data_IF_922408795677
#
_entry.id   IF_922408795677
#
_cell.length_a   1.000
_cell.length_b   1.000
_cell.length_c   1.000
_cell.angle_alpha   90.00
_cell.angle_beta   90.00
_cell.angle_gamma   90.00
#
_symmetry.space_group_name_H-M   'P 1'
#
loop_
_entity.id
_entity.type
_entity.pdbx_description
1 polymer ?
#
# COMPACT_ATOMS: atom_id res chain seq x y z
N UNK A 1 -29.67 -24.24 -1.10
CA UNK A 1 -28.48 -24.16 -2.42
C UNK A 1 -29.56 -23.60 -3.66
N UNK A 2 -30.43 -23.64 -4.01
CA UNK A 2 -30.84 -23.23 -5.26
C UNK A 2 -31.47 -21.96 -5.12
N UNK A 3 -31.49 -21.29 -4.09
CA UNK A 3 -31.95 -19.70 -3.61
C UNK A 3 -31.57 -18.77 -3.96
N UNK A 4 -29.87 -18.99 -3.76
CA UNK A 4 -28.84 -17.98 -3.75
C UNK A 4 -28.29 -18.31 -5.29
N UNK A 5 -28.13 -19.45 -6.24
CA UNK A 5 -28.17 -19.22 -7.16
C UNK A 5 -29.01 -18.41 -8.49
N UNK A 6 -30.48 -18.44 -7.79
CA UNK A 6 -31.44 -18.34 -8.53
C UNK A 6 -31.50 -16.41 -8.77
N UNK A 7 -31.13 -15.76 -7.05
CA UNK A 7 -30.88 -14.45 -7.18
C UNK A 7 -29.46 -13.73 -7.98
N UNK A 8 -28.61 -14.78 -7.95
CA UNK A 8 -27.66 -14.02 -8.88
C UNK A 8 -27.87 -14.35 -10.37
N UNK A 9 -28.24 -15.64 -11.18
CA UNK A 9 -28.88 -15.41 -12.22
C UNK A 9 -29.91 -14.39 -12.61
N UNK A 10 -31.30 -13.72 -11.91
CA UNK A 10 -31.90 -13.39 -11.75
C UNK A 10 -31.23 -11.44 -11.42
N UNK A 11 -29.95 -11.15 -11.03
CA UNK A 11 -29.36 -10.43 -11.00
C UNK A 11 -28.24 -10.17 -12.63
N UNK A 12 -27.90 -11.30 -12.91
CA UNK A 12 -27.18 -11.36 -13.92
C UNK A 12 -27.97 -11.16 -14.88
N UNK A 13 -28.99 -11.74 -15.37
CA UNK A 13 -29.88 -11.02 -16.55
C UNK A 13 -30.95 -10.03 -16.60
N UNK A 14 -30.68 -9.50 -15.42
CA UNK A 14 -30.90 -7.65 -15.28
C UNK A 14 -30.15 -6.56 -15.28
N UNK A 15 -28.58 -6.98 -15.44
CA UNK A 15 -27.71 -6.61 -15.99
C UNK A 15 -27.54 -6.64 -17.97
N UNK A 16 -27.62 -7.78 -17.98
CA UNK A 16 -27.59 -8.42 -19.42
C UNK A 16 -28.32 -7.55 -20.36
N UNK A 17 -29.76 -7.70 -19.46
CA UNK A 17 -30.88 -6.84 -20.64
C UNK A 17 -31.21 -5.42 -20.04
N UNK A 18 -29.63 -4.91 -19.41
CA UNK A 18 -29.97 -3.17 -19.66
C UNK A 18 -29.05 -2.65 -20.02
N UNK A 19 -27.78 -3.29 -20.48
CA UNK A 19 -25.85 -2.68 -20.86
C UNK A 19 -26.25 -2.90 -22.56
N UNK A 20 -27.17 -3.92 -23.09
CA UNK A 20 -27.12 -4.44 -24.69
C UNK A 20 -27.70 -3.10 -25.11
N UNK A 21 -28.66 -2.57 -24.47
CA UNK A 21 -29.83 -1.46 -25.09
C UNK A 21 -28.88 -0.27 -25.52
N UNK A 22 -28.12 0.32 -24.75
CA UNK A 22 -27.05 1.26 -24.17
C UNK A 22 -26.26 1.37 -25.45
N UNK A 23 -25.43 0.18 -25.67
CA UNK A 23 -24.53 0.21 -26.90
C UNK A 23 -25.40 1.05 -27.87
N UNK A 24 -26.30 1.04 -28.36
CA UNK A 24 -26.86 1.61 -29.83
C UNK A 24 -27.70 2.69 -30.05
N UNK A 25 -27.12 3.75 -29.05
CA UNK A 25 -27.93 5.03 -28.84
C UNK A 25 -27.05 5.90 -28.44
N UNK A 26 -26.47 7.07 -29.74
CA UNK A 26 -25.92 8.46 -29.69
C UNK A 26 -24.84 8.73 -30.16
N UNK A 27 -24.08 8.83 -30.99
CA UNK A 27 -22.89 9.41 -31.83
C UNK A 27 -23.32 10.68 -31.49
N UNK A 28 -22.59 11.30 -30.57
CA UNK A 28 -22.21 12.83 -30.67
C UNK A 28 -21.39 12.67 -29.22
N UNK A 29 -19.78 13.56 -29.84
CA UNK A 29 -18.94 13.85 -29.31
C UNK A 29 -19.00 14.71 -28.04
N UNK A 30 -18.54 14.64 -26.68
CA UNK A 30 -17.92 15.42 -25.54
C UNK A 30 -16.45 15.45 -25.54
N UNK A 31 -15.46 14.87 -26.23
CA UNK A 31 -13.63 15.18 -26.20
C UNK A 31 -13.75 16.68 -25.76
N UNK A 32 -13.37 17.01 -24.06
CA UNK A 32 -14.06 18.13 -23.62
C UNK A 32 -14.84 18.90 -23.02
N UNK A 33 -15.79 18.15 -22.27
CA UNK A 33 -16.18 18.39 -21.09
C UNK A 33 -15.80 17.81 -19.87
N UNK A 34 -16.08 19.38 -18.60
CA UNK A 34 -15.13 19.25 -17.54
C UNK A 34 -15.23 17.54 -16.48
N UNK A 35 -14.40 17.13 -17.02
CA UNK A 35 -14.72 15.23 -16.56
C UNK A 35 -14.33 15.04 -14.98
N UNK A 36 -14.44 16.18 -14.26
CA UNK A 36 -14.67 16.72 -12.99
C UNK A 36 -16.32 16.63 -12.26
N UNK A 37 -16.73 16.97 -13.10
CA UNK A 37 -18.31 17.60 -12.85
C UNK A 37 -19.18 17.25 -13.27
N UNK A 38 -18.96 16.01 -14.00
CA UNK A 38 -19.83 14.65 -14.49
C UNK A 38 -20.73 14.29 -14.04
N UNK A 39 -22.17 14.07 -14.29
CA UNK A 39 -22.77 13.48 -13.54
C UNK A 39 -22.73 12.00 -13.50
N UNK A 40 -23.24 11.13 -12.90
CA UNK A 40 -23.21 9.26 -13.06
C UNK A 40 -23.51 9.13 -14.21
N UNK A 41 -24.51 9.56 -14.66
CA UNK A 41 -25.14 9.03 -16.63
C UNK A 41 -24.24 9.72 -17.20
N UNK A 42 -23.73 10.68 -17.45
CA UNK A 42 -22.97 11.31 -18.34
C UNK A 42 -21.40 10.72 -18.43
N UNK A 43 -20.78 10.31 -17.05
CA UNK A 43 -19.49 8.93 -16.76
C UNK A 43 -20.00 7.75 -17.42
N UNK A 44 -21.20 6.99 -17.23
CA UNK A 44 -21.61 6.06 -17.80
C UNK A 44 -21.48 6.27 -19.58
N UNK A 45 -22.00 7.23 -20.18
CA UNK A 45 -22.06 7.09 -21.59
C UNK A 45 -20.45 7.47 -22.18
N UNK A 46 -20.18 8.51 -21.64
CA UNK A 46 -18.52 8.75 -21.96
C UNK A 46 -18.11 7.30 -21.97
N UNK A 47 -17.99 6.52 -20.88
CA UNK A 47 -17.29 5.22 -20.33
C UNK A 47 -17.52 3.97 -21.85
N UNK A 48 -18.97 3.74 -21.81
CA UNK A 48 -19.24 3.31 -22.99
C UNK A 48 -18.91 3.42 -24.45
N UNK A 49 -18.71 4.87 -24.88
CA UNK A 49 -18.66 5.89 -25.84
C UNK A 49 -16.74 5.59 -26.37
N UNK A 50 -16.00 5.16 -24.96
CA UNK A 50 -14.44 5.11 -25.27
C UNK A 50 -14.77 3.94 -25.34
N UNK A 51 -15.05 3.18 -24.72
CA UNK A 51 -14.97 1.31 -24.92
C UNK A 51 -15.21 1.17 -26.41
N UNK A 52 -16.30 1.18 -26.89
CA UNK A 52 -17.06 1.04 -28.31
C UNK A 52 -16.00 1.36 -29.08
N UNK A 53 -15.58 2.69 -28.99
CA UNK A 53 -14.00 3.16 -30.17
C UNK A 53 -12.77 2.18 -30.22
N UNK A 54 -12.26 2.20 -28.47
CA UNK A 54 -11.29 1.74 -28.60
C UNK A 54 -10.95 0.07 -28.18
N UNK A 55 -11.51 -0.51 -28.05
CA UNK A 55 -11.65 -1.58 -27.52
C UNK A 55 -12.91 -2.42 -29.21
N UNK A 56 -13.93 -2.12 -29.38
CA UNK A 56 -14.66 -2.72 -30.44
C UNK A 56 -14.51 -2.53 -31.39
N UNK A 57 -14.01 -1.10 -31.97
CA UNK A 57 -14.00 -0.60 -33.78
C UNK A 57 -12.61 -1.01 -33.72
N UNK A 58 -11.18 -0.53 -32.52
CA UNK A 58 -10.08 -0.16 -32.75
C UNK A 58 -9.96 0.95 -33.82
N UNK A 59 -10.58 2.05 -33.58
CA UNK A 59 -10.79 2.97 -34.81
C UNK A 59 -10.14 3.80 -34.09
N UNK A 60 -8.75 3.96 -33.54
CA UNK A 60 -8.13 5.36 -33.42
C UNK A 60 -6.53 5.14 -33.97
N UNK A 61 -5.96 6.70 -33.70
CA UNK A 61 -4.15 6.95 -33.76
C UNK A 61 -3.60 6.88 -32.64
N UNK A 62 -2.70 6.81 -32.53
CA UNK A 62 -1.76 7.17 -31.53
C UNK A 62 -1.71 7.91 -30.70
N UNK A 63 -1.98 9.21 -31.74
CA UNK A 63 -2.66 11.01 -31.08
C UNK A 63 -3.76 10.91 -30.91
N UNK A 64 -4.68 9.54 -30.88
CA UNK A 64 -5.60 9.90 -30.12
C UNK A 64 -5.65 9.00 -28.83
N UNK A 65 -4.43 7.86 -28.61
CA UNK A 65 -4.54 7.49 -27.28
C UNK A 65 -3.75 8.56 -26.09
N UNK A 66 -2.68 9.80 -26.88
CA UNK A 66 -2.28 10.54 -26.36
C UNK A 66 -3.05 11.90 -25.55
N UNK A 67 -4.21 11.55 -25.93
CA UNK A 67 -5.25 12.47 -25.27
C UNK A 67 -6.11 11.78 -24.02
N UNK A 68 -6.22 10.29 -24.21
CA UNK A 68 -6.77 10.01 -23.11
C UNK A 68 -6.22 10.16 -21.08
N UNK A 69 -7.38 10.93 -20.90
CA UNK A 69 -7.15 10.45 -19.55
C UNK A 69 -6.37 9.42 -18.57
N UNK A 70 -5.94 9.86 -17.49
CA UNK A 70 -6.07 8.13 -16.64
C UNK A 70 -6.91 7.43 -16.03
N UNK A 71 -7.95 8.65 -15.86
CA UNK A 71 -9.48 7.44 -15.85
C UNK A 71 -9.82 6.44 -17.12
N UNK A 72 -9.78 7.74 -17.93
CA UNK A 72 -9.91 6.91 -19.25
C UNK A 72 -9.25 5.54 -19.63
N UNK A 73 -7.90 5.02 -19.62
CA UNK A 73 -7.06 4.20 -19.41
C UNK A 73 -7.77 2.89 -18.21
N UNK A 74 -8.03 3.62 -17.10
CA UNK A 74 -8.74 2.75 -15.97
C UNK A 74 -10.27 1.92 -16.60
N UNK A 75 -10.63 2.75 -17.15
CA UNK A 75 -11.71 2.31 -17.63
C UNK A 75 -11.53 0.82 -19.03
N UNK A 76 -11.04 1.67 -20.26
CA UNK A 76 -10.36 0.26 -21.00
C UNK A 76 -9.48 -0.50 -20.76
N UNK A 77 -8.85 -0.99 -18.92
CA UNK A 77 -8.29 -1.50 -18.81
C UNK A 77 -9.08 -2.45 -18.00
N UNK A 78 -9.78 -1.89 -17.29
CA UNK A 78 -10.71 -3.03 -16.96
C UNK A 78 -12.15 -3.42 -17.65
N UNK A 79 -12.36 -2.53 -18.53
CA UNK A 79 -13.72 -3.10 -19.61
C UNK A 79 -13.35 -4.50 -21.14
N UNK A 80 -11.50 -4.28 -20.95
CA UNK A 80 -11.03 -5.18 -21.53
C UNK A 80 -10.41 -6.64 -21.15
N UNK A 81 -10.08 -6.55 -19.77
CA UNK A 81 -10.19 -7.44 -18.62
C UNK A 81 -11.80 -8.06 -18.40
N UNK A 82 -12.60 -7.61 -18.57
CA UNK A 82 -14.05 -8.18 -18.56
C UNK A 82 -14.01 -8.61 -19.56
N UNK A 83 -14.20 -8.01 -20.76
CA UNK A 83 -14.16 -8.32 -22.37
C UNK A 83 -13.94 -9.98 -22.59
N UNK A 84 -12.28 -10.01 -21.87
CA UNK A 84 -11.40 -11.13 -21.81
C UNK A 84 -11.66 -12.01 -20.87
N UNK A 85 -12.22 -12.28 -19.85
CA UNK A 85 -12.76 -12.99 -18.79
C UNK A 85 -13.94 -13.66 -19.20
N UNK A 86 -15.22 -12.91 -19.85
CA UNK A 86 -16.16 -13.31 -20.24
C UNK A 86 -16.33 -13.77 -21.84
N UNK A 87 -14.87 -13.67 -21.91
CA UNK A 87 -15.14 -14.29 -24.10
C UNK A 87 -15.87 -13.65 -24.72
N UNK A 88 -16.00 -12.79 -24.67
CA UNK A 88 -17.27 -11.24 -25.33
C UNK A 88 -16.70 -11.28 -26.87
N UNK A 89 -15.71 -11.66 -27.18
CA UNK A 89 -15.22 -11.52 -28.43
C UNK A 89 -14.78 -12.85 -28.54
N UNK A 90 -15.19 -14.22 -29.44
CA UNK A 90 -14.75 -15.51 -29.54
C UNK A 90 -13.56 -15.64 -30.37
N UNK A 91 -13.27 -15.09 -31.13
CA UNK A 91 -12.47 -14.58 -32.39
C UNK A 91 -11.14 -13.65 -31.83
N UNK A 92 -11.12 -13.21 -30.79
CA UNK A 92 -10.39 -11.79 -30.71
C UNK A 92 -9.53 -11.96 -29.42
N UNK A 93 -8.76 -12.95 -29.10
CA UNK A 93 -8.77 -13.14 -27.08
C UNK A 93 -7.01 -12.70 -27.68
N UNK A 94 -6.42 -12.62 -28.34
CA UNK A 94 -4.87 -12.32 -28.83
C UNK A 94 -5.17 -11.02 -28.55
N UNK A 95 -6.25 -10.45 -29.86
CA UNK A 95 -6.02 -9.01 -30.29
C UNK A 95 -6.62 -8.00 -28.78
N UNK A 96 -7.67 -9.09 -28.15
CA UNK A 96 -7.61 -8.14 -26.49
C UNK A 96 -6.20 -8.25 -25.77
N UNK A 97 -5.85 -9.16 -25.76
CA UNK A 97 -4.74 -9.91 -25.02
C UNK A 97 -3.65 -8.28 -25.11
N UNK A 98 -3.74 -8.08 -26.71
CA UNK A 98 -2.35 -7.05 -27.05
C UNK A 98 -3.43 -5.90 -26.74
N UNK A 99 -4.15 -5.55 -27.17
CA UNK A 99 -4.75 -4.72 -26.39
C UNK A 99 -4.81 -4.21 -25.10
N UNK A 100 -4.93 -5.04 -24.15
CA UNK A 100 -5.23 -4.72 -22.52
C UNK A 100 -3.94 -4.36 -22.28
N UNK A 101 -2.80 -4.86 -22.92
CA UNK A 101 -0.71 -4.50 -22.58
C UNK A 101 -0.72 -3.58 -22.57
N UNK A 102 -1.28 -3.07 -24.18
CA UNK A 102 -1.25 -1.47 -24.76
C UNK A 102 -1.95 -0.24 -23.73
N UNK A 103 -3.13 -0.45 -23.24
CA UNK A 103 -3.62 0.61 -22.44
C UNK A 103 -3.09 0.44 -20.88
N UNK A 104 -2.57 -1.27 -20.69
CA UNK A 104 -1.91 -1.23 -19.29
C UNK A 104 -0.74 -0.03 -19.09
N UNK A 105 0.31 -0.11 -20.07
CA UNK A 105 1.76 0.30 -20.65
C UNK A 105 1.25 1.89 -20.56
N UNK A 106 0.52 2.50 -21.01
CA UNK A 106 0.11 3.73 -21.33
C UNK A 106 -0.23 4.60 -20.42
N UNK A 107 -1.38 3.39 -19.65
CA UNK A 107 -2.02 3.69 -17.79
C UNK A 107 -0.51 4.17 -17.04
N UNK A 108 0.54 3.11 -17.13
CA UNK A 108 1.50 3.41 -16.00
C UNK A 108 2.78 4.31 -16.49
N UNK A 109 2.54 4.54 -18.01
CA UNK A 109 3.35 5.57 -18.72
C UNK A 109 2.57 7.04 -18.40
N UNK A 110 1.10 7.06 -18.38
CA UNK A 110 1.00 8.40 -17.95
C UNK A 110 1.04 9.04 -16.22
N UNK A 111 0.26 7.85 -15.31
CA UNK A 111 1.05 7.83 -13.95
C UNK A 111 2.28 8.42 -13.83
N UNK A 112 3.64 7.69 -14.32
CA UNK A 112 4.91 8.42 -13.80
C UNK A 112 5.17 9.10 -14.50
N UNK A 113 4.02 9.96 -15.83
CA UNK A 113 4.50 11.44 -16.57
C UNK A 113 3.63 11.91 -15.78
N UNK A 114 2.43 12.15 -14.86
CA UNK A 114 1.98 13.08 -14.28
C UNK A 114 2.68 14.15 -13.54
N UNK A 115 2.16 15.08 -13.50
CA UNK A 115 2.90 16.52 -12.83
C UNK A 115 2.53 16.37 -11.30
N UNK A 116 1.24 15.99 -10.65
CA UNK A 116 0.73 15.52 -9.92
C UNK A 116 0.26 14.60 -9.51
N UNK A 117 0.26 13.43 -8.56
CA UNK A 117 -1.27 12.78 -7.79
C UNK A 117 -1.80 13.01 -6.54
N UNK A 118 -2.59 12.17 -6.00
CA UNK A 118 -3.15 12.81 -5.05
C UNK A 118 -3.10 11.38 -4.19
N UNK A 119 -2.71 11.22 -3.02
CA UNK A 119 -3.43 9.91 -2.14
C UNK A 119 -3.56 10.25 -0.84
N UNK A 120 -4.69 9.36 -0.34
CA UNK A 120 -5.37 9.51 1.14
C UNK A 120 -4.23 8.68 2.26
N UNK A 121 -4.26 9.69 2.78
CA UNK A 121 -3.04 9.48 3.83
C UNK A 121 -4.19 8.49 5.20
N UNK A 122 -4.12 7.86 6.04
CA UNK A 122 -4.31 7.28 7.34
C UNK A 122 -4.32 8.21 8.05
N UNK A 123 -5.10 8.97 9.04
CA UNK A 123 -4.40 10.48 9.90
C UNK A 123 -3.98 10.09 11.57
N UNK A 124 -4.38 7.86 11.48
CA UNK A 124 -3.78 7.28 12.82
C UNK A 124 -2.69 6.54 12.69
N UNK A 125 -2.16 6.31 11.14
CA UNK A 125 -1.01 5.73 11.01
C UNK A 125 -0.04 6.76 10.09
N UNK A 126 -0.39 8.18 10.03
CA UNK A 126 0.34 8.59 9.27
C UNK A 126 0.89 8.28 7.57
N UNK A 127 0.45 7.34 7.45
CA UNK A 127 1.38 6.24 5.86
C UNK A 127 -0.36 6.75 5.02
N UNK A 128 0.14 6.35 3.82
CA UNK A 128 -1.04 6.22 2.31
C UNK A 128 -1.76 4.87 3.04
N UNK A 129 -3.40 5.42 3.08
CA UNK A 129 -4.17 3.72 3.66
C UNK A 129 -3.76 3.18 2.70
N UNK A 130 -4.16 1.77 3.05
CA UNK A 130 -3.58 0.27 2.32
C UNK A 130 -5.11 -0.14 2.25
N UNK A 131 -5.60 -0.31 1.10
CA UNK A 131 -6.86 -1.51 1.33
C UNK A 131 -7.16 -2.80 1.15
N UNK A 132 -7.27 -3.50 1.81
CA UNK A 132 -7.62 -5.25 1.69
C UNK A 132 -8.04 -5.62 0.35
N UNK A 133 -9.32 -4.97 0.34
CA UNK A 133 -10.09 -5.16 -0.88
C UNK A 133 -9.88 -4.57 -1.90
N UNK A 134 -8.35 -3.72 -2.50
CA UNK A 134 -8.08 -3.20 -3.13
C UNK A 134 -5.92 -4.26 -3.26
N UNK A 135 -6.60 -5.52 -2.83
CA UNK A 135 -5.31 -6.52 -3.15
C UNK A 135 -4.02 -6.09 -1.73
N UNK A 136 -4.02 -4.81 -0.74
CA UNK A 136 -3.46 -4.65 -0.11
C UNK A 136 -2.78 -3.17 -0.74
N UNK A 137 -3.18 -2.95 -1.84
CA UNK A 137 -2.68 -1.38 -2.22
C UNK A 137 -3.57 -0.23 -2.32
N UNK A 138 -2.45 0.65 -1.94
CA UNK A 138 -2.74 2.43 -1.85
C UNK A 138 -3.35 2.82 -2.79
N UNK A 139 -4.69 4.08 -2.20
CA UNK A 139 -5.00 4.40 -2.84
C UNK A 139 -4.48 6.19 -3.55
N UNK A 140 -4.48 6.22 -5.22
CA UNK A 140 -3.99 6.97 -5.99
C UNK A 140 -4.47 7.45 -6.69
N UNK A 141 -5.04 9.09 -6.56
CA UNK A 141 -5.75 9.54 -7.52
C UNK A 141 -5.73 10.91 -8.73
N UNK A 142 -5.60 10.41 -9.61
CA UNK A 142 -5.84 11.40 -11.09
C UNK A 142 -6.03 12.90 -10.74
N UNK A 143 -7.13 12.81 -9.81
CA UNK A 143 -7.64 14.64 -9.46
C UNK A 143 -7.90 14.64 -8.46
N UNK A 144 -7.76 16.39 -7.93
CA UNK A 144 -7.65 16.22 -6.39
C UNK A 144 -9.16 16.17 -6.02
N UNK A 145 -10.29 16.34 -6.94
CA UNK A 145 -11.88 16.45 -6.82
C UNK A 145 -12.24 15.07 -6.61
N UNK A 146 -11.37 14.09 -7.25
CA UNK A 146 -12.13 12.44 -6.81
C UNK A 146 -11.31 12.05 -5.11
N UNK A 147 -9.95 12.37 -5.10
CA UNK A 147 -9.53 12.68 -3.67
C UNK A 147 -10.63 12.77 -2.74
N UNK A 148 -10.87 13.97 -3.00
CA UNK A 148 -11.98 14.87 -1.91
C UNK A 148 -13.25 14.33 -1.90
N UNK A 149 -13.98 13.58 -3.11
CA UNK A 149 -15.27 12.86 -2.75
C UNK A 149 -14.65 11.63 -2.01
N UNK A 150 -13.72 10.64 -2.36
CA UNK A 150 -13.29 9.60 -1.63
C UNK A 150 -12.80 10.16 -0.04
N UNK A 151 -12.47 11.34 0.49
CA UNK A 151 -12.44 11.24 1.59
C UNK A 151 -13.65 11.83 2.31
N UNK A 152 -14.05 12.51 1.74
CA UNK A 152 -15.94 12.84 2.22
C UNK A 152 -16.62 11.62 2.50
N UNK A 153 -16.57 10.84 1.71
CA UNK A 153 -17.39 9.29 1.35
C UNK A 153 -17.05 8.60 2.56
N UNK A 154 -15.60 8.44 3.43
CA UNK A 154 -14.99 7.68 4.02
C UNK A 154 -15.22 8.12 5.38
N UNK A 155 -15.15 9.43 5.78
CA UNK A 155 -15.29 9.95 6.75
C UNK A 155 -16.83 10.11 7.29
N UNK A 156 -17.55 10.13 6.50
CA UNK A 156 -18.89 9.31 7.09
C UNK A 156 -19.04 8.56 7.30
N UNK A 157 -18.02 7.99 7.11
CA UNK A 157 -17.83 6.00 7.54
C UNK A 157 -16.76 6.22 8.78
N UNK A 158 -16.98 6.84 9.81
CA UNK A 158 -15.77 7.53 10.46
C UNK A 158 -14.12 6.80 10.51
N UNK A 159 -13.75 6.95 9.39
CA UNK A 159 -12.58 7.23 8.91
C UNK A 159 -11.85 8.37 9.37
N UNK A 160 -10.59 8.51 9.57
CA UNK A 160 -9.82 9.99 9.51
C UNK A 160 -9.12 9.50 8.60
N UNK A 161 -9.19 10.69 7.39
CA UNK A 161 -8.31 10.44 6.15
C UNK A 161 -7.82 12.44 6.19
N UNK A 162 -6.93 12.28 5.32
CA UNK A 162 -6.16 13.67 4.78
C UNK A 162 -5.74 13.20 3.34
N UNK A 163 -6.12 14.10 2.83
CA UNK A 163 -5.62 14.15 1.29
C UNK A 163 -3.94 14.62 1.19
N UNK A 164 -2.56 14.02 0.48
CA UNK A 164 -1.58 14.38 0.65
C UNK A 164 -1.12 14.46 -1.43
N UNK A 165 -0.74 15.89 -1.61
CA UNK A 165 -0.30 16.18 -3.11
C UNK A 165 0.76 15.28 -2.94
N UNK A 166 1.25 14.73 -4.09
CA UNK A 166 2.53 14.57 -4.52
C UNK A 166 2.83 14.99 -5.98
N UNK A 167 3.92 15.44 -6.06
CA UNK A 167 4.43 16.01 -7.33
C UNK A 167 5.23 15.12 -8.17
N UNK A 168 5.60 15.16 -9.07
CA UNK A 168 6.39 14.63 -9.87
C UNK A 168 7.93 14.55 -9.15
N UNK A 169 8.87 15.38 -8.79
CA UNK A 169 9.98 14.84 -8.46
C UNK A 169 9.98 14.32 -7.41
N UNK A 170 8.54 13.65 -6.63
CA UNK A 170 8.91 12.94 -5.56
C UNK A 170 8.33 11.73 -5.78
N UNK A 171 7.19 10.93 -6.80
CA UNK A 171 7.32 9.99 -7.57
C UNK A 171 7.84 8.76 -7.26
N UNK A 172 9.29 8.82 -7.80
CA UNK A 172 10.37 8.00 -7.28
C UNK A 172 10.48 7.75 -5.71
N UNK A 173 10.54 8.18 -5.00
CA UNK A 173 10.40 8.16 -3.19
C UNK A 173 9.25 7.59 -3.07
N UNK A 174 7.68 8.03 -3.60
CA UNK A 174 6.57 7.67 -3.26
C UNK A 174 6.63 5.98 -3.55
N UNK A 175 6.73 5.81 -4.76
CA UNK A 175 6.32 4.55 -5.24
C UNK A 175 8.63 3.13 -4.51
N UNK A 176 9.14 4.16 -3.88
CA UNK A 176 10.02 3.30 -3.39
C UNK A 176 9.66 2.73 -1.66
N UNK A 177 8.53 3.84 -0.94
CA UNK A 177 8.04 3.42 0.19
C UNK A 177 6.99 2.79 0.32
N UNK A 178 6.01 2.61 -1.09
CA UNK A 178 5.85 0.90 -1.52
C UNK A 178 6.22 0.14 -1.08
N UNK A 179 7.51 0.13 -1.23
CA UNK A 179 8.54 -1.12 -1.25
C UNK A 179 8.61 -1.26 0.48
N UNK A 180 8.97 -0.39 1.13
CA UNK A 180 8.96 -0.25 2.33
C UNK A 180 7.88 -0.65 3.78
N UNK A 181 6.64 -0.15 2.84
CA UNK A 181 5.21 -0.55 3.53
C UNK A 181 4.75 -1.55 3.44
N UNK A 182 5.29 -2.32 2.43
CA UNK A 182 4.85 -3.88 1.76
C UNK A 182 3.78 -3.38 1.26
N UNK A 183 3.23 -2.60 0.36
CA UNK A 183 2.23 -2.33 -0.19
C UNK A 183 2.20 -3.68 -1.67
N UNK A 184 1.20 -3.60 -2.50
CA UNK A 184 1.07 -4.38 -3.22
C UNK A 184 1.13 -3.71 -4.61
N UNK A 185 0.73 -2.58 -4.56
CA UNK A 185 0.64 -1.32 -5.56
C UNK A 185 -0.33 -0.35 -5.37
N UNK A 186 -0.68 0.16 -6.20
CA UNK A 186 -1.68 1.59 -6.10
C UNK A 186 -2.36 0.96 -6.58
N UNK A 187 -3.90 1.36 -6.07
CA UNK A 187 -5.36 1.94 -6.79
C UNK A 187 -6.09 2.84 -7.63
N UNK A 188 -5.85 3.43 -8.68
CA UNK A 188 -6.17 4.50 -9.75
C UNK A 188 -7.53 4.78 -9.08
N UNK A 189 -8.11 5.78 -8.79
CA UNK A 189 -9.18 6.34 -8.78
C UNK A 189 -10.30 5.91 -8.25
N UNK A 190 -9.89 5.34 -6.87
CA UNK A 190 -11.03 4.64 -6.07
C UNK A 190 -12.15 5.65 -6.03
N UNK A 191 -13.40 4.71 -5.85
CA UNK A 191 -14.95 5.02 -5.57
C UNK A 191 -15.18 5.80 -8.04
N UNK A 192 -14.73 5.90 -8.69
CA UNK A 192 -14.61 5.51 -10.28
C UNK A 192 -14.64 4.23 -10.61
N UNK A 193 -14.42 4.23 -11.89
CA UNK A 193 -13.88 2.89 -12.59
C UNK A 193 -12.32 2.76 -12.28
N UNK A 194 -11.88 2.15 -11.25
CA UNK A 194 -9.93 2.23 -10.75
C UNK A 194 -9.83 0.99 -11.23
N UNK A 195 -8.48 1.08 -11.41
CA UNK A 195 -7.71 0.19 -12.05
C UNK A 195 -6.16 -0.02 -11.10
N UNK A 196 -6.18 -1.15 -10.42
CA UNK A 196 -4.72 -1.74 -9.64
C UNK A 196 -3.53 -1.69 -11.06
N UNK A 197 -2.72 -1.07 -9.95
CA UNK A 197 -1.37 -0.79 -10.77
C UNK A 197 0.01 -1.50 -9.94
N UNK A 198 0.32 -2.46 -10.33
CA UNK A 198 1.89 -2.87 -9.18
C UNK A 198 2.57 -2.25 -9.44
N UNK A 199 3.43 -2.15 -8.08
CA UNK A 199 4.97 -1.35 -7.65
C UNK A 199 5.66 -1.70 -8.88
N UNK A 200 6.07 -2.68 -9.03
CA UNK A 200 7.14 -3.61 -10.08
C UNK A 200 7.03 -2.81 -11.30
N UNK A 201 5.41 -2.33 -11.57
CA UNK A 201 5.27 -1.73 -13.12
C UNK A 201 5.70 -0.14 -12.87
N UNK A 202 5.62 0.03 -12.15
CA UNK A 202 5.94 1.65 -11.39
C UNK A 202 7.45 2.26 -11.16
N UNK A 203 7.92 1.31 -10.31
CA UNK A 203 9.47 1.44 -9.83
C UNK A 203 10.21 -0.02 -10.12
N UNK A 204 10.93 -0.17 -10.10
CA UNK A 204 11.88 -1.51 -10.21
C UNK A 204 12.47 -1.75 -9.06
N UNK A 205 12.48 -2.81 -8.22
CA UNK A 205 13.01 -3.11 -6.89
C UNK A 205 14.17 -3.32 -6.56
N UNK A 206 15.14 -2.68 -5.82
CA UNK A 206 16.29 -2.28 -5.98
C UNK A 206 17.17 -4.07 -6.11
N UNK A 207 17.87 -4.03 -7.00
CA UNK A 207 18.57 -5.67 -7.32
C UNK A 207 19.65 -5.51 -6.20
N UNK A 208 20.09 -6.77 -5.45
CA UNK A 208 20.43 -6.71 -4.14
C UNK A 208 21.55 -8.18 -4.58
N UNK A 209 21.45 -8.34 -5.79
CA UNK A 209 22.11 -10.13 -6.25
C UNK A 209 23.82 -10.01 -5.94
N UNK A 210 24.14 -8.80 -5.97
CA UNK A 210 25.88 -8.65 -5.99
C UNK A 210 26.09 -7.99 -4.23
N UNK A 211 25.22 -8.11 -4.09
CA UNK A 211 25.57 -7.28 -2.37
C UNK A 211 26.01 -8.41 -1.43
N UNK A 212 26.64 -8.41 -0.08
CA UNK A 212 26.93 -9.00 0.92
C UNK A 212 25.37 -8.96 1.54
N UNK A 213 24.96 -10.09 2.08
CA UNK A 213 23.77 -9.82 2.93
C UNK A 213 23.71 -9.02 3.84
N UNK A 214 25.08 -8.92 4.64
CA UNK A 214 25.32 -8.20 5.79
C UNK A 214 25.08 -6.56 4.97
N UNK A 215 25.54 -6.26 4.01
CA UNK A 215 25.22 -4.45 3.29
C UNK A 215 23.96 -4.60 2.98
N UNK A 216 22.63 -6.07 2.76
CA UNK A 216 21.37 -5.57 2.23
C UNK A 216 20.92 -4.70 3.21
N UNK A 217 20.62 -3.82 2.79
CA UNK A 217 19.60 -2.52 3.63
C UNK A 217 18.79 -3.17 4.58
N UNK A 218 18.45 -2.85 5.69
CA UNK A 218 17.18 -3.54 6.78
C UNK A 218 16.14 -3.42 6.21
N UNK A 219 15.20 -3.81 5.73
CA UNK A 219 13.32 -3.17 5.69
C UNK A 219 12.83 -4.50 6.20
N UNK A 220 11.66 -4.12 6.38
CA UNK A 220 10.45 -5.47 7.24
C UNK A 220 9.41 -4.87 6.66
N UNK A 221 9.09 -5.08 5.12
CA UNK A 221 7.60 -4.79 4.13
C UNK A 221 6.58 -5.88 4.94
N UNK A 222 6.79 -6.87 4.96
CA UNK A 222 5.79 -7.94 5.58
C UNK A 222 5.10 -7.26 7.29
N UNK A 223 5.86 -7.10 7.94
CA UNK A 223 6.28 -6.43 9.64
C UNK A 223 4.88 -5.02 9.03
N UNK A 224 5.72 -4.23 8.40
CA UNK A 224 4.88 -2.83 7.89
C UNK A 224 3.30 -2.92 7.63
N UNK A 225 3.35 -3.77 7.14
CA UNK A 225 2.61 -4.10 5.92
C UNK A 225 1.00 -4.83 6.80
N UNK A 226 1.35 -5.54 8.09
CA UNK A 226 0.46 -6.30 9.08
C UNK A 226 0.51 -5.36 10.21
N UNK A 227 1.60 -4.49 10.39
CA UNK A 227 1.46 -3.11 11.51
C UNK A 227 0.32 -2.45 10.85
N UNK A 228 0.88 -1.92 9.43
CA UNK A 228 -0.48 -0.96 9.21
C UNK A 228 -2.00 -1.58 9.54
N UNK A 229 -2.03 -2.76 8.65
CA UNK A 229 -3.46 -3.25 8.31
C UNK A 229 -4.29 -3.20 10.13
N UNK A 230 -3.19 -3.72 11.27
CA UNK A 230 -3.87 -4.05 12.58
C UNK A 230 -4.35 -2.38 13.14
N UNK A 231 -3.23 -1.81 12.53
CA UNK A 231 -3.75 -0.10 13.24
C UNK A 231 -4.56 0.55 12.39
N UNK A 232 -4.59 0.81 11.13
CA UNK A 232 -5.26 1.05 10.68
C UNK A 232 -7.27 0.57 10.97
N UNK A 233 -7.33 -0.86 10.91
CA UNK A 233 -8.41 -1.39 11.89
C UNK A 233 -8.81 -1.19 13.58
N UNK A 234 -7.86 -0.75 14.23
CA UNK A 234 -7.85 -0.96 15.68
C UNK A 234 -8.62 0.88 15.95
N UNK A 235 -8.06 1.44 14.88
CA UNK A 235 -8.40 3.01 15.07
C UNK A 235 -9.73 3.01 14.29
N UNK A 236 -10.21 2.32 13.30
CA UNK A 236 -11.66 2.48 12.82
C UNK A 236 -12.85 2.07 14.56
N UNK A 237 -13.31 3.36 14.58
CA UNK A 237 -13.95 2.88 15.47
C UNK A 237 -15.57 2.87 15.19
N UNK A 238 -15.73 1.40 14.42
CA UNK A 238 -16.90 1.36 13.79
C UNK A 238 -17.08 -0.75 14.29
N UNK A 239 -17.89 -0.84 14.87
CA UNK A 239 -18.24 -2.42 15.00
C UNK A 239 -19.24 -2.74 14.22
N UNK A 240 -18.82 -3.49 13.32
CA UNK A 240 -19.41 -4.53 12.62
C UNK A 240 -19.23 -5.99 12.79
N UNK A 241 -20.43 -6.51 12.02
CA UNK A 241 -20.54 -8.30 12.63
C UNK A 241 -19.17 -8.69 12.63
N UNK A 242 -17.81 -8.84 12.28
CA UNK A 242 -17.03 -9.94 11.88
C UNK A 242 -15.87 -8.99 12.87
N UNK A 243 -15.90 -7.93 12.80
CA UNK A 243 -14.92 -7.12 13.38
C UNK A 243 -13.82 -7.97 14.67
N UNK A 244 -13.77 -8.38 14.99
CA UNK A 244 -13.33 -9.34 15.94
C UNK A 244 -12.39 -10.70 15.12
N UNK A 245 -13.33 -11.40 14.77
CA UNK A 245 -12.58 -12.24 13.62
C UNK A 245 -11.36 -11.36 12.32
N UNK A 246 -11.91 -10.60 11.96
CA UNK A 246 -10.51 -9.42 10.94
C UNK A 246 -9.71 -9.21 12.37
N UNK A 247 -9.76 -8.54 13.46
CA UNK A 247 -8.45 -8.23 14.00
C UNK A 247 -8.11 -9.42 15.24
N UNK A 248 -8.42 -10.39 15.20
CA UNK A 248 -8.16 -11.88 15.70
C UNK A 248 -6.59 -11.86 14.46
N UNK A 249 -7.71 -12.03 13.25
CA UNK A 249 -6.63 -12.62 12.03
C UNK A 249 -5.51 -11.54 11.95
N UNK A 250 -5.52 -10.42 11.93
CA UNK A 250 -4.84 -8.70 11.73
C UNK A 250 -3.62 -9.30 13.06
N UNK A 251 -3.99 -9.32 14.11
CA UNK A 251 -3.13 -9.52 15.30
C UNK A 251 -2.21 -10.92 15.39
N UNK A 252 -3.05 -12.01 14.87
CA UNK A 252 -2.44 -13.33 14.34
C UNK A 252 -0.82 -13.34 13.59
N UNK A 253 -0.98 -12.26 12.50
CA UNK A 253 -0.39 -11.47 11.21
C UNK A 253 1.04 -10.98 11.50
N UNK A 254 0.34 -10.07 12.44
CA UNK A 254 1.35 -8.91 12.73
C UNK A 254 2.00 -9.85 13.85
N UNK A 255 1.97 -10.92 15.01
CA UNK A 255 2.48 -11.28 15.80
C UNK A 255 3.57 -12.09 15.25
N UNK A 256 3.22 -12.88 13.84
CA UNK A 256 4.13 -14.09 13.17
C UNK A 256 5.13 -12.89 12.68
N UNK A 257 4.83 -12.02 11.45
CA UNK A 257 5.84 -10.93 10.96
C UNK A 257 6.27 -10.16 12.21
N UNK A 258 6.34 -9.72 13.15
CA UNK A 258 6.94 -9.69 14.23
C UNK A 258 8.34 -10.17 14.67
N UNK A 259 7.98 -11.55 15.17
CA UNK A 259 9.34 -13.02 14.79
C UNK A 259 10.17 -13.24 13.75
N UNK A 260 9.62 -12.83 12.70
CA UNK A 260 10.41 -12.74 11.11
C UNK A 260 11.12 -11.72 10.86
N UNK A 261 10.68 -10.68 11.64
CA UNK A 261 11.83 -9.23 11.43
C UNK A 261 12.92 -8.91 12.13
N UNK A 262 13.44 -8.20 11.79
CA UNK A 262 15.07 -7.70 12.07
C UNK A 262 14.81 -6.05 12.24
N UNK A 263 15.22 -5.21 13.36
CA UNK A 263 15.04 -4.00 14.01
C UNK A 263 16.68 -2.96 13.84
N UNK A 264 17.07 -2.14 13.52
CA UNK A 264 17.50 -1.10 13.30
C UNK A 264 17.53 -0.87 15.09
N UNK A 265 18.53 -0.79 15.85
CA UNK A 265 18.72 -0.30 17.28
C UNK A 265 19.44 1.21 17.45
N UNK A 266 19.39 2.08 17.73
CA UNK A 266 20.06 3.48 17.50
C UNK A 266 21.81 2.71 18.81
N UNK A 267 22.41 2.73 18.55
CA UNK A 267 24.22 2.98 19.15
C UNK A 267 24.96 3.87 18.79
N UNK A 268 25.47 4.10 19.97
CA UNK A 268 26.51 5.11 20.16
C UNK A 268 28.30 4.23 20.76
N UNK A 269 29.28 4.42 20.45
CA UNK A 269 30.68 3.58 20.55
C UNK A 269 30.80 2.18 19.65
N UNK A 270 30.13 2.00 18.96
CA UNK A 270 30.22 1.19 17.94
C UNK A 270 31.50 1.53 16.92
N UNK A 271 32.32 0.42 16.58
CA UNK A 271 33.53 0.55 16.05
C UNK A 271 32.56 0.77 14.31
N UNK A 272 33.11 2.01 13.75
CA UNK A 272 32.28 1.70 12.32
C UNK A 272 33.19 1.19 11.32
N UNK A 273 32.69 -0.23 10.87
CA UNK A 273 33.62 -0.84 10.00
C UNK A 273 34.65 0.47 8.99
N UNK A 274 35.63 -0.07 8.17
CA UNK A 274 36.22 0.67 6.91
C UNK A 274 34.91 0.83 5.89
N UNK A 275 34.92 2.21 6.08
CA UNK A 275 33.95 2.82 4.97
C UNK A 275 33.65 1.97 3.98
N UNK A 276 32.56 1.23 3.91
CA UNK A 276 31.58 1.01 2.32
C UNK A 276 30.46 -0.27 2.33
N UNK A 277 30.57 -1.22 3.62
CA UNK A 277 30.24 -2.45 3.53
C UNK A 277 29.99 -2.88 5.01
N UNK A 278 28.42 -3.09 5.54
CA UNK A 278 27.95 -3.80 6.71
C UNK A 278 29.27 -4.77 6.54
N UNK A 279 30.14 -4.85 7.88
CA UNK A 279 30.91 -6.10 8.39
C UNK A 279 30.23 -6.44 9.29
N UNK A 280 30.82 -7.14 9.72
CA UNK A 280 30.82 -8.01 10.94
C UNK A 280 31.75 -7.83 11.76
N UNK A 281 31.62 -7.01 13.15
CA UNK A 281 32.57 -6.15 13.46
C UNK A 281 32.75 -7.17 14.80
N UNK A 282 33.72 -7.56 14.74
CA UNK A 282 33.89 -8.66 16.28
C UNK A 282 34.12 -7.63 17.51
N UNK A 283 33.28 -7.66 18.52
CA UNK A 283 33.12 -6.64 19.50
C UNK A 283 34.91 -6.97 20.61
N UNK A 284 35.84 -5.92 20.33
CA UNK A 284 36.99 -6.43 21.46
C UNK A 284 36.26 -6.31 22.72
N UNK A 285 37.18 -7.51 23.67
CA UNK A 285 36.73 -7.11 25.18
C UNK A 285 36.95 -5.58 25.44
N UNK A 286 36.30 -4.79 25.93
CA UNK A 286 36.60 -3.56 26.60
C UNK A 286 35.94 -2.25 25.35
N UNK A 287 34.99 -2.61 24.40
CA UNK A 287 34.12 -1.75 23.69
C UNK A 287 32.54 -1.39 24.72
N UNK A 288 32.67 -0.19 24.43
CA UNK A 288 31.52 0.88 25.27
C UNK A 288 30.47 0.97 24.25
N UNK A 289 29.36 0.12 23.64
CA UNK A 289 28.44 0.32 23.10
C UNK A 289 27.30 0.71 24.21
N UNK A 290 26.62 2.14 24.04
CA UNK A 290 25.61 2.47 24.68
C UNK A 290 24.73 2.19 23.76
N UNK A 291 23.06 1.99 24.07
CA UNK A 291 22.11 2.13 23.38
C UNK A 291 21.19 3.61 24.12
N UNK A 292 20.56 4.40 23.26
CA UNK A 292 20.05 5.40 24.13
C UNK A 292 18.16 4.76 24.22
N UNK A 293 17.97 5.34 25.31
CA UNK A 293 16.45 4.54 25.47
C UNK A 293 15.36 5.89 25.40
N UNK A 294 14.43 6.13 25.24
CA UNK A 294 13.04 6.84 25.57
C UNK A 294 12.61 6.99 27.01
N UNK A 295 12.60 8.03 27.07
CA UNK A 295 11.72 8.37 28.74
C UNK A 295 10.33 8.17 28.74
N UNK A 296 8.98 7.19 29.30
CA UNK A 296 8.24 7.23 28.97
C UNK A 296 7.52 8.47 30.45
N UNK A 297 6.17 8.74 29.88
CA UNK A 297 5.26 9.38 31.03
C UNK A 297 5.49 8.89 32.45
N UNK A 298 5.12 7.31 32.14
CA UNK A 298 5.21 7.14 33.83
C UNK A 298 6.57 6.45 34.24
N UNK A 299 7.92 7.10 33.79
CA UNK A 299 9.11 6.81 33.91
C UNK A 299 9.73 5.10 33.34
N UNK A 300 9.13 4.67 32.11
CA UNK A 300 9.61 3.42 31.78
C UNK A 300 10.66 3.77 31.11
N UNK A 301 11.44 3.32 30.82
CA UNK A 301 12.33 3.53 29.38
C UNK A 301 12.17 2.27 28.59
N UNK A 302 12.46 2.67 27.73
CA UNK A 302 11.58 2.11 26.19
C UNK A 302 13.19 2.16 25.00
N UNK A 303 13.68 0.72 24.46
CA UNK A 303 14.68 0.61 23.14
C UNK A 303 13.93 1.10 22.30
N UNK A 304 14.23 2.19 21.54
CA UNK A 304 13.89 2.35 20.15
C UNK A 304 14.40 1.16 18.97
N UNK A 305 13.41 0.85 18.10
CA UNK A 305 13.97 -0.04 17.22
C UNK A 305 13.61 0.67 16.07
N UNK A 306 13.84 0.18 14.78
CA UNK A 306 13.22 0.53 13.29
C UNK A 306 13.48 0.08 12.69
N UNK A 307 12.20 -0.12 11.67
CA UNK A 307 11.76 -1.00 10.65
C UNK A 307 13.09 -0.75 9.38
N UNK A 308 13.43 -0.12 9.16
CA UNK A 308 13.99 0.39 8.36
C UNK A 308 15.50 1.57 8.24
N UNK A 309 15.97 2.47 7.56
CA UNK A 309 16.71 3.38 7.60
C UNK A 309 16.12 4.38 7.66
N UNK A 310 15.21 4.53 6.58
CA UNK A 310 14.51 5.92 7.00
C UNK A 310 13.26 5.76 7.88
N UNK A 311 13.09 5.68 8.32
CA UNK A 311 11.94 5.40 10.05
C UNK A 311 13.22 5.90 11.21
N UNK A 312 14.52 5.41 11.13
CA UNK A 312 15.98 5.54 12.17
C UNK A 312 16.16 6.75 11.80
N UNK A 313 16.35 7.40 10.88
CA UNK A 313 16.60 8.51 10.35
C UNK A 313 15.90 9.90 10.76
N UNK A 314 14.36 9.31 10.74
CA UNK A 314 13.59 10.24 11.29
C UNK A 314 13.98 10.99 12.37
N UNK A 315 14.29 10.15 13.57
CA UNK A 315 14.78 10.38 15.29
C UNK A 315 16.26 10.50 14.83
N UNK A 316 17.09 10.07 14.51
CA UNK A 316 18.66 9.83 14.47
C UNK A 316 18.93 10.19 13.55
N UNK A 317 19.31 11.79 13.06
CA UNK A 317 20.06 12.49 11.69
C UNK A 317 21.46 12.27 12.02
N UNK A 318 21.76 12.59 12.69
CA UNK A 318 22.99 13.08 13.28
C UNK A 318 23.87 11.75 12.72
N UNK A 319 25.07 11.43 12.46
CA UNK A 319 25.71 10.47 11.96
C UNK A 319 26.48 10.16 13.43
N UNK A 320 26.30 10.68 14.44
CA UNK A 320 26.59 10.39 15.75
C UNK A 320 26.13 8.73 16.50
N UNK A 321 24.88 7.95 15.62
CA UNK A 321 24.67 6.85 15.77
C UNK A 321 24.61 5.99 14.90
N UNK A 322 24.98 4.96 15.28
CA UNK A 322 24.70 3.30 14.22
C UNK A 322 23.53 2.72 14.66
N UNK A 323 23.21 2.45 13.31
CA UNK A 323 22.34 0.90 13.70
C UNK A 323 22.99 -0.74 14.11
N UNK A 324 22.64 -0.91 15.18
CA UNK A 324 22.83 -2.35 15.71
C UNK A 324 21.32 -3.54 14.99
N UNK A 325 21.90 -4.18 14.32
CA UNK A 325 20.44 -5.18 13.52
C UNK A 325 20.45 -6.05 15.15
N UNK A 326 18.79 -6.32 15.31
CA UNK A 326 18.66 -7.18 16.20
C UNK A 326 17.22 -7.65 15.46
N UNK A 327 16.87 -8.98 16.29
CA UNK A 327 15.96 -9.77 16.12
C UNK A 327 14.91 -8.98 16.99
N UNK A 328 13.48 -9.66 16.65
CA UNK A 328 12.86 -9.58 17.87
C UNK A 328 13.03 -10.19 19.47
N UNK A 329 13.66 -11.56 18.86
CA UNK A 329 13.49 -12.52 20.27
C UNK A 329 14.89 -11.26 20.97
N UNK A 330 16.26 -11.08 20.11
CA UNK A 330 17.18 -9.99 20.67
C UNK A 330 16.43 -8.79 22.03
N UNK A 331 15.54 -8.52 21.16
CA UNK A 331 14.74 -6.81 21.52
C UNK A 331 14.25 -7.34 23.03
N UNK A 332 13.26 -8.82 23.04
CA UNK A 332 12.73 -9.23 24.03
C UNK A 332 13.88 -9.64 25.24
N UNK A 333 15.01 -10.20 25.03
CA UNK A 333 15.96 -10.74 26.18
C UNK A 333 16.48 -9.50 26.35
N UNK A 334 16.38 -8.14 25.83
CA UNK A 334 17.26 -7.21 26.53
C UNK A 334 16.48 -6.54 27.10
N UNK A 335 14.74 -6.61 27.12
CA UNK A 335 13.99 -5.61 28.23
C UNK A 335 13.61 -6.94 29.35
N UNK A 336 14.04 -7.72 28.91
CA UNK A 336 14.15 -8.93 30.44
C UNK A 336 15.08 -8.50 31.62
N UNK A 337 16.69 -8.81 30.92
CA UNK A 337 17.91 -8.62 31.28
C UNK A 337 18.25 -7.45 31.74
N UNK A 338 17.08 -6.27 31.71
CA UNK A 338 17.66 -4.73 32.14
C UNK A 338 16.93 -3.79 32.93
N UNK A 339 16.72 -2.80 33.16
CA UNK A 339 15.65 -1.72 33.74
C UNK A 339 15.12 -1.45 33.11
N UNK A 340 15.22 -1.66 31.49
CA UNK A 340 14.45 -1.26 30.46
C UNK A 340 12.94 -1.80 30.41
N UNK A 341 11.43 -1.62 30.31
CA UNK A 341 10.40 -2.47 30.54
C UNK A 341 9.83 -2.46 28.96
N UNK A 342 10.03 -2.18 28.55
CA UNK A 342 9.90 -2.01 27.07
C UNK A 342 10.54 -1.41 25.50
N UNK A 343 10.49 -2.01 24.22
CA UNK A 343 10.56 -1.16 23.38
C UNK A 343 9.92 -0.62 22.32
N UNK A 344 10.06 -0.09 21.67
CA UNK A 344 9.04 0.91 20.70
C UNK A 344 9.81 1.08 18.83
N UNK A 345 9.02 0.22 18.63
CA UNK A 345 9.11 0.38 17.16
C UNK A 345 8.72 1.65 16.36
N UNK A 346 9.32 2.39 15.33
CA UNK A 346 8.85 3.38 14.93
C UNK A 346 8.36 4.84 15.71
N UNK A 347 9.40 4.67 16.66
CA UNK A 347 8.60 5.63 17.82
C UNK A 347 8.22 7.34 17.01
N UNK A 348 9.03 7.74 15.53
CA UNK A 348 8.50 9.14 15.07
C UNK A 348 7.05 8.85 14.21
N UNK A 349 6.70 7.47 13.43
CA UNK A 349 5.58 7.54 12.55
C UNK A 349 5.24 6.02 12.61
N UNK A 350 3.79 6.35 13.27
CA UNK A 350 3.03 4.58 13.68
C UNK A 350 3.80 3.92 14.75
N UNK A 351 4.15 4.24 15.87
CA UNK A 351 4.67 3.68 16.79
C UNK A 351 4.19 2.69 16.90
N UNK A 352 4.86 1.42 17.42
CA UNK A 352 4.17 0.01 18.28
C UNK A 352 5.05 0.01 19.73
N UNK A 353 4.40 -0.05 20.83
CA UNK A 353 4.69 -0.13 22.27
C UNK A 353 4.96 -1.94 22.28
N UNK A 354 6.15 -2.21 22.42
CA UNK A 354 6.25 -3.77 22.75
C UNK A 354 6.40 -3.81 24.67
N UNK A 355 5.57 -4.56 25.42
CA UNK A 355 5.93 -4.68 26.78
C UNK A 355 5.55 -5.75 26.79
N UNK A 356 6.14 -6.17 28.67
CA UNK A 356 6.26 -7.72 29.15
C UNK A 356 4.44 -7.90 28.44
N UNK A 357 3.63 -6.87 28.54
CA UNK A 357 1.99 -7.68 28.64
C UNK A 357 1.82 -7.95 26.68
N UNK A 358 2.45 -7.41 25.69
CA UNK A 358 2.03 -7.41 24.72
C UNK A 358 3.20 -8.76 24.36
N UNK A 359 4.37 -9.43 24.83
CA UNK A 359 5.03 -10.61 24.71
C UNK A 359 3.93 -11.24 25.32
N UNK A 360 3.71 -11.56 26.65
CA UNK A 360 2.56 -12.63 26.59
C UNK A 360 1.10 -12.70 25.68
N UNK A 361 0.51 -11.51 25.36
CA UNK A 361 -0.04 -11.58 24.45
C UNK A 361 0.66 -12.29 22.90
N UNK A 362 2.11 -12.49 22.34
CA UNK A 362 1.94 -12.82 21.48
C UNK A 362 2.19 -14.30 21.80
N UNK A 363 2.71 -14.95 22.95
CA UNK A 363 2.19 -16.23 23.51
C UNK A 363 1.00 -17.12 23.28
N UNK A 364 0.16 -16.06 23.92
CA UNK A 364 -1.16 -16.71 23.27
C UNK A 364 -1.18 -16.95 22.55
N UNK A 365 -1.29 -16.32 21.43
CA UNK A 365 -1.81 -15.80 20.49
C UNK A 365 -1.14 -17.04 19.20
N UNK A 366 0.08 -17.19 19.56
CA UNK A 366 0.83 -17.79 18.34
C UNK A 366 1.18 -19.17 19.12
N UNK A 367 0.45 -19.77 20.48
CA UNK A 367 0.18 -20.53 20.87
C UNK A 367 1.77 -21.42 21.08
N UNK A 368 2.72 -20.43 21.92
CA UNK A 368 3.98 -20.46 21.94
C UNK A 368 4.32 -20.07 23.36
N UNK A 369 5.85 -21.48 24.04
CA UNK A 369 6.02 -20.57 25.26
C UNK A 369 7.08 -20.17 25.34
N UNK A 370 7.85 -19.41 24.50
CA UNK A 370 8.94 -18.37 24.63
C UNK A 370 8.78 -17.71 23.00
N UNK A 371 9.01 -16.24 23.14
CA UNK A 371 9.51 -15.58 22.20
C UNK A 371 10.85 -15.25 21.46
#
# INVERSE_FOLDING_TARGET
MNLLKKIFKDKEQNIESKVLPIIQQSITNPMNTDEENRTEEERNIHNNTISNRYITHSDYSDHDLDKLSIQDLCVLVNNTKYALNNQIFLDGVEHLELLLSKFYNLLVSKIQNADIIYTIIDNNTGYPYIDENAQDSVWLFSRKKYAENAVDFYTQQYRSFSIQEIKNESFKEFFADLYLIGAYGIYMDNGLVGCAVKKEDLLEAPNWGDTPTISIPVTNPEFMLAHLKMSQELAWNVNYPDRNEVLGRLELELCRKSLEARFLVPTKGMPQGDSSEASEVTLQKDTNISIPFLEGKDGTHAIPAFTDWKQFHIIYTNNDYSGWIMTFKDLTEMIKSSNHNAFVINVGKCPMDVTSKSLDRIKEVLNITEV
#
